data_IF_901691518739
#
_entry.id   IF_901691518739
#
_cell.length_a   1.000
_cell.length_b   1.000
_cell.length_c   1.000
_cell.angle_alpha   90.00
_cell.angle_beta   90.00
_cell.angle_gamma   90.00
#
_symmetry.space_group_name_H-M   'P 1'
#
loop_
_entity.id
_entity.type
_entity.pdbx_description
1 polymer ?
#
# COMPACT_ATOMS: atom_id res chain seq x y z
N UNK A 1 14.08 -21.45 1.18
CA UNK A 1 13.73 -20.50 0.30
C UNK A 1 14.39 -19.37 -0.77
N UNK A 2 15.01 -20.06 -1.50
CA UNK A 2 16.12 -18.67 -2.15
C UNK A 2 15.17 -17.14 -2.79
N UNK A 3 14.52 -17.07 -1.71
CA UNK A 3 13.67 -15.55 -2.20
C UNK A 3 14.57 -14.57 -2.80
N UNK A 4 14.15 -14.46 -4.50
CA UNK A 4 14.75 -13.18 -5.35
C UNK A 4 15.13 -11.95 -4.75
N UNK A 5 16.62 -11.82 -4.24
CA UNK A 5 16.53 -10.61 -3.31
C UNK A 5 16.95 -9.85 -4.80
N UNK A 6 16.56 -8.21 -4.37
CA UNK A 6 16.63 -7.21 -5.25
C UNK A 6 17.69 -7.17 -5.02
N UNK A 7 18.97 -6.58 -6.30
CA UNK A 7 20.26 -6.30 -6.03
C UNK A 7 20.53 -5.54 -7.16
N UNK A 8 21.85 -4.49 -6.96
CA UNK A 8 22.12 -3.39 -7.44
C UNK A 8 23.15 -3.69 -8.51
N UNK A 9 22.99 -3.49 -9.92
CA UNK A 9 23.55 -3.87 -10.75
C UNK A 9 24.09 -2.59 -11.41
N UNK A 10 25.40 -2.73 -12.56
CA UNK A 10 26.26 -1.77 -13.21
C UNK A 10 24.90 -1.52 -14.16
N UNK A 11 24.03 -1.55 -14.53
CA UNK A 11 23.01 -1.19 -15.17
C UNK A 11 21.89 -1.02 -14.80
N UNK A 12 20.54 -1.04 -13.34
CA UNK A 12 20.37 -0.88 -12.93
C UNK A 12 19.60 -1.67 -11.57
N UNK A 13 18.85 -2.29 -12.17
CA UNK A 13 18.35 -3.34 -10.49
C UNK A 13 17.80 -4.52 -11.24
N UNK A 14 18.26 -5.51 -10.61
CA UNK A 14 17.32 -6.91 -10.64
C UNK A 14 17.08 -7.72 -9.34
N UNK A 15 15.97 -8.66 -10.13
CA UNK A 15 15.50 -9.89 -8.80
C UNK A 15 14.37 -10.98 -10.08
N UNK A 16 15.40 -11.75 -9.98
CA UNK A 16 15.23 -13.10 -10.66
C UNK A 16 14.81 -12.65 -12.47
N UNK A 17 13.62 -12.73 -12.72
CA UNK A 17 13.27 -11.85 -14.11
C UNK A 17 13.19 -10.96 -14.41
N UNK A 18 13.01 -10.00 -13.41
CA UNK A 18 13.03 -8.17 -13.38
C UNK A 18 13.72 -7.57 -13.36
N UNK A 19 14.03 -6.68 -14.08
CA UNK A 19 15.18 -6.22 -14.14
C UNK A 19 14.44 -4.35 -14.63
N UNK A 20 15.04 -3.68 -14.48
CA UNK A 20 14.95 -1.73 -14.13
C UNK A 20 16.14 -0.84 -14.38
N UNK A 21 16.15 -0.64 -15.78
CA UNK A 21 17.33 0.16 -16.21
C UNK A 21 17.50 1.44 -15.43
N UNK A 22 19.15 2.06 -15.14
CA UNK A 22 19.28 3.38 -14.87
C UNK A 22 18.50 4.46 -14.78
N UNK A 23 17.94 4.57 -16.10
CA UNK A 23 17.41 5.65 -16.52
C UNK A 23 15.53 5.47 -16.48
N UNK A 24 15.11 4.56 -16.44
CA UNK A 24 14.21 4.18 -15.79
C UNK A 24 13.72 4.30 -14.13
N UNK A 25 14.87 3.93 -13.30
CA UNK A 25 14.88 4.45 -12.09
C UNK A 25 14.97 5.79 -11.88
N UNK A 26 15.76 6.76 -12.84
CA UNK A 26 15.55 8.21 -12.36
C UNK A 26 13.61 8.88 -12.98
N UNK A 27 13.19 8.22 -13.36
CA UNK A 27 12.25 8.42 -14.55
C UNK A 27 11.77 9.08 -13.67
N UNK A 28 10.72 10.25 -13.68
CA UNK A 28 9.69 10.80 -12.74
C UNK A 28 8.38 10.87 -13.85
N UNK A 29 7.33 10.46 -13.15
CA UNK A 29 6.28 10.39 -14.19
C UNK A 29 5.00 11.01 -13.29
N UNK A 30 4.00 12.41 -13.86
CA UNK A 30 3.10 12.92 -13.29
C UNK A 30 3.69 12.97 -11.59
N UNK A 31 4.67 13.81 -11.52
CA UNK A 31 5.39 14.06 -9.76
C UNK A 31 5.82 13.00 -8.88
N UNK A 32 6.08 11.92 -9.71
CA UNK A 32 6.69 10.35 -8.82
C UNK A 32 7.66 9.75 -9.42
N UNK A 33 7.95 8.67 -9.00
CA UNK A 33 9.23 8.46 -9.69
C UNK A 33 8.34 6.83 -9.97
N UNK A 34 8.26 6.47 -11.14
CA UNK A 34 7.77 6.10 -12.05
C UNK A 34 8.16 4.35 -11.97
N UNK A 35 9.66 4.04 -11.42
CA UNK A 35 10.08 2.56 -11.15
C UNK A 35 9.28 2.42 -10.06
N UNK A 36 9.86 3.16 -9.03
CA UNK A 36 9.37 2.68 -7.86
C UNK A 36 7.21 2.23 -7.56
N UNK A 37 6.80 3.09 -8.60
CA UNK A 37 5.26 2.66 -8.37
C UNK A 37 4.83 1.54 -9.45
N UNK A 38 6.13 1.65 -10.59
CA UNK A 38 5.43 -0.04 -11.39
C UNK A 38 5.39 -1.44 -10.34
N UNK A 39 7.10 -1.26 -9.41
CA UNK A 39 7.14 -2.22 -8.60
C UNK A 39 6.17 -2.79 -8.13
N UNK A 40 5.81 -1.84 -7.29
CA UNK A 40 4.94 -1.95 -5.78
C UNK A 40 3.29 -1.59 -6.60
N UNK A 41 3.24 -1.95 -8.02
CA UNK A 41 2.01 -2.26 -8.41
C UNK A 41 1.83 -3.90 -9.06
N UNK A 42 2.71 -4.39 -9.09
CA UNK A 42 3.03 -5.72 -9.34
C UNK A 42 2.73 -6.67 -7.44
N UNK A 43 2.45 -6.05 -6.21
CA UNK A 43 2.53 -7.05 -5.35
C UNK A 43 3.05 -8.12 -4.75
N UNK A 44 4.30 -8.12 -4.87
CA UNK A 44 5.06 -8.59 -4.88
C UNK A 44 5.24 -9.47 -3.12
N UNK A 45 5.11 -8.47 -2.43
CA UNK A 45 4.99 -8.69 -1.01
C UNK A 45 5.39 -7.61 -0.23
N UNK A 46 4.85 -7.33 0.84
CA UNK A 46 5.36 -5.96 1.65
C UNK A 46 7.19 -6.41 1.88
N UNK A 47 7.70 -7.16 1.95
CA UNK A 47 9.08 -7.15 2.19
C UNK A 47 10.02 -6.77 1.21
N UNK A 48 9.71 -7.72 -0.13
CA UNK A 48 10.33 -7.60 -1.66
C UNK A 48 10.07 -5.88 -2.09
N UNK A 49 8.82 -5.32 -1.80
CA UNK A 49 8.76 -3.98 -1.99
C UNK A 49 9.44 -2.98 -1.30
N UNK A 50 9.75 -3.18 -0.36
CA UNK A 50 10.79 -2.85 0.97
C UNK A 50 12.22 -2.44 0.29
N UNK A 51 12.40 -4.13 0.07
CA UNK A 51 13.71 -4.70 -0.28
C UNK A 51 14.26 -3.71 -1.59
N UNK A 52 12.81 -3.95 -3.07
CA UNK A 52 13.01 -2.75 -3.77
C UNK A 52 13.34 -1.37 -3.75
N UNK A 53 13.07 -0.33 -2.64
CA UNK A 53 12.73 0.77 -2.31
C UNK A 53 14.17 0.74 -2.10
N UNK A 54 15.18 -0.50 -0.93
CA UNK A 54 16.26 0.21 -0.36
C UNK A 54 17.08 -0.05 -1.07
N UNK A 55 16.84 -0.99 -2.46
CA UNK A 55 18.28 -0.91 -3.40
C UNK A 55 18.17 -0.02 -4.46
N UNK A 56 16.81 0.82 -4.90
CA UNK A 56 16.74 1.65 -5.46
C UNK A 56 17.46 2.82 -5.09
N UNK A 57 17.62 3.26 -3.85
CA UNK A 57 17.97 4.81 -2.77
C UNK A 57 19.58 3.87 -2.94
N UNK A 58 20.17 3.26 -3.02
CA UNK A 58 21.51 2.83 -2.64
C UNK A 58 21.50 2.93 -4.48
N UNK A 59 21.02 2.44 -5.39
CA UNK A 59 21.29 2.53 -6.54
C UNK A 59 21.96 4.72 -7.09
N UNK A 60 20.91 4.93 -6.48
CA UNK A 60 20.59 6.74 -6.85
C UNK A 60 21.72 7.12 -6.18
N UNK A 61 22.23 6.71 -5.30
CA UNK A 61 23.76 6.83 -4.56
C UNK A 61 25.05 6.84 -5.41
N UNK A 62 24.90 5.45 -5.79
CA UNK A 62 25.53 4.60 -5.94
C UNK A 62 26.13 5.96 -7.59
N UNK A 63 25.14 6.13 -8.16
CA UNK A 63 24.83 6.97 -9.30
C UNK A 63 25.52 8.29 -9.02
N UNK A 64 25.24 8.55 -8.05
CA UNK A 64 25.38 10.46 -7.68
C UNK A 64 24.13 11.51 -8.05
N UNK A 65 23.38 10.71 -8.13
CA UNK A 65 22.00 10.91 -8.37
C UNK A 65 21.10 12.04 -7.13
N UNK A 66 20.95 12.98 -7.33
CA UNK A 66 20.31 13.48 -6.09
C UNK A 66 19.13 13.17 -5.87
N UNK A 67 17.95 12.87 -4.95
CA UNK A 67 16.71 12.01 -4.62
C UNK A 67 15.96 13.30 -4.39
N UNK A 68 15.02 13.67 -4.98
CA UNK A 68 14.27 14.54 -4.98
C UNK A 68 13.45 13.72 -3.45
N UNK A 69 13.22 14.15 -1.92
CA UNK A 69 12.57 13.58 -1.05
C UNK A 69 11.23 13.62 -1.08
N UNK A 70 10.79 15.16 -1.49
CA UNK A 70 9.45 15.04 -1.59
C UNK A 70 8.72 14.23 -2.29
N UNK A 71 9.53 13.86 -3.58
CA UNK A 71 8.11 13.30 -4.87
C UNK A 71 8.71 11.57 -4.23
N UNK A 72 9.72 11.48 -3.54
CA UNK A 72 10.28 9.94 -2.91
C UNK A 72 9.35 9.71 -2.02
N UNK A 73 9.08 10.50 -1.31
CA UNK A 73 8.10 10.29 -0.06
C UNK A 73 6.46 10.64 -0.21
N UNK A 74 6.18 11.29 -1.28
CA UNK A 74 4.52 11.37 -2.01
C UNK A 74 4.40 9.82 -2.88
N UNK A 75 5.79 9.48 -3.54
CA UNK A 75 5.39 8.49 -4.44
C UNK A 75 5.45 6.84 -3.18
N UNK A 76 6.24 6.78 -2.33
CA UNK A 76 5.94 5.43 -1.28
C UNK A 76 4.75 5.52 -0.43
N UNK A 77 4.02 6.98 -0.02
CA UNK A 77 2.78 7.56 0.38
C UNK A 77 1.39 6.51 -0.32
N UNK A 78 1.77 6.99 -1.65
CA UNK A 78 0.72 5.97 -2.74
C UNK A 78 0.54 4.71 -2.99
N UNK A 79 2.16 4.59 -2.88
CA UNK A 79 2.46 2.99 -3.19
C UNK A 79 1.65 2.02 -1.87
N UNK A 80 2.01 2.62 -0.42
CA UNK A 80 1.33 2.53 0.69
C UNK A 80 -0.13 2.21 0.34
N UNK A 81 -0.73 3.65 0.12
CA UNK A 81 -2.52 3.75 0.06
C UNK A 81 -2.52 2.81 -1.19
N UNK A 82 -2.39 2.27 -2.16
CA UNK A 82 -2.85 1.53 -3.38
C UNK A 82 -2.67 0.03 -3.05
N UNK A 83 -1.92 -0.17 -1.97
CA UNK A 83 -1.90 -1.29 -1.00
C UNK A 83 -2.38 -1.76 -0.48
N UNK A 84 -2.68 -1.08 0.86
CA UNK A 84 -3.75 -0.87 1.65
C UNK A 84 -5.46 -0.53 0.82
N UNK A 85 -5.50 -0.03 -0.19
CA UNK A 85 -6.64 -0.18 -0.94
C UNK A 85 -6.87 -1.60 -1.11
N UNK A 86 -5.65 -2.15 -2.06
CA UNK A 86 -6.21 -3.67 -2.80
C UNK A 86 -6.40 -4.63 -1.47
N UNK A 87 -5.97 -4.43 -0.25
CA UNK A 87 -5.89 -5.43 0.84
C UNK A 87 -7.77 -5.67 1.33
N UNK A 88 -8.30 -4.22 1.52
CA UNK A 88 -9.38 -3.79 1.85
C UNK A 88 -10.85 -4.14 0.63
N UNK A 89 -10.40 -4.21 -0.93
CA UNK A 89 -11.17 -4.47 -1.75
C UNK A 89 -11.30 -6.15 -1.61
N UNK A 90 -10.07 -6.96 -1.56
CA UNK A 90 -10.08 -8.39 -1.19
C UNK A 90 -11.04 -8.87 -0.19
N UNK A 91 -10.88 -8.32 1.11
CA UNK A 91 -11.66 -8.22 2.13
C UNK A 91 -13.06 -7.59 1.68
N UNK A 92 -13.57 -6.62 1.38
CA UNK A 92 -14.88 -6.31 0.93
C UNK A 92 -15.25 -7.33 -0.20
N UNK A 93 -14.50 -7.94 -1.13
CA UNK A 93 -14.81 -8.97 -1.88
C UNK A 93 -15.44 -10.15 -1.11
N UNK A 94 -14.46 -10.34 -0.20
CA UNK A 94 -14.83 -11.91 0.85
C UNK A 94 -15.98 -11.63 1.35
N UNK A 95 -16.25 -10.59 1.90
CA UNK A 95 -17.80 -10.56 3.15
C UNK A 95 -19.06 -10.58 2.25
N UNK A 96 -18.68 -9.78 0.59
CA UNK A 96 -19.71 -10.17 0.02
C UNK A 96 -20.24 -11.38 -0.87
N UNK A 97 -19.30 -11.96 -1.29
CA UNK A 97 -19.15 -13.17 -1.84
C UNK A 97 -17.61 -14.02 -1.08
N UNK A 98 -18.40 -15.02 -0.37
CA UNK A 98 -17.46 -15.68 0.84
C UNK A 98 -16.83 -16.80 0.45
N UNK A 99 -17.74 -17.05 -0.93
CA UNK A 99 -16.69 -18.51 -1.77
C UNK A 99 -16.38 -18.35 -2.83
N UNK A 100 -15.98 -16.69 -2.80
CA UNK A 100 -15.61 -16.14 -4.15
C UNK A 100 -14.28 -16.64 -4.54
N UNK A 101 -13.80 -16.25 -5.62
CA UNK A 101 -12.35 -16.64 -5.84
C UNK A 101 -11.32 -15.72 -5.19
N UNK A 102 -10.04 -16.15 -5.03
CA UNK A 102 -9.22 -15.23 -4.30
C UNK A 102 -8.98 -14.28 -5.33
N UNK A 103 -8.76 -12.81 -4.98
CA UNK A 103 -8.47 -11.68 -5.83
C UNK A 103 -7.00 -12.24 -6.43
N UNK A 104 -6.49 -11.82 -7.93
CA UNK A 104 -5.67 -11.17 -8.41
C UNK A 104 -5.32 -10.54 -8.66
N UNK A 105 -4.00 -10.07 -9.20
CA UNK A 105 -3.67 -8.77 -9.39
C UNK A 105 -4.43 -8.47 -10.63
N UNK A 106 -4.68 -8.84 -11.33
CA UNK A 106 -5.48 -8.91 -12.62
C UNK A 106 -6.56 -8.06 -12.50
N UNK A 107 -7.21 -8.66 -11.57
CA UNK A 107 -8.97 -8.88 -11.25
C UNK A 107 -9.17 -7.38 -10.49
N UNK A 108 -7.84 -7.00 -10.00
CA UNK A 108 -7.65 -5.46 -8.57
C UNK A 108 -6.93 -4.41 -9.86
N UNK A 109 -6.43 -4.86 -10.94
CA UNK A 109 -6.05 -3.71 -12.33
C UNK A 109 -7.50 -3.57 -13.02
N UNK A 110 -8.28 -4.05 -13.29
CA UNK A 110 -9.27 -4.44 -13.80
C UNK A 110 -10.39 -4.33 -13.33
N UNK A 111 -11.13 -4.55 -12.06
CA UNK A 111 -12.27 -3.90 -10.75
C UNK A 111 -12.85 -2.91 -11.46
N UNK A 112 -12.61 -1.77 -11.90
CA UNK A 112 -13.57 -0.28 -12.61
C UNK A 112 -14.16 -0.87 -13.00
N UNK A 113 -14.30 -2.48 -14.17
CA UNK A 113 -14.77 -2.44 -15.24
C UNK A 113 -15.60 -3.77 -14.88
N UNK A 114 -15.46 -4.16 -13.59
CA UNK A 114 -16.42 -5.84 -12.94
C UNK A 114 -17.85 -5.30 -12.74
N UNK A 115 -18.82 -5.59 -12.85
CA UNK A 115 -19.91 -5.45 -12.57
C UNK A 115 -20.71 -5.31 -10.54
N UNK A 116 -19.69 -6.02 -10.12
CA UNK A 116 -19.52 -6.03 -8.89
C UNK A 116 -18.82 -4.68 -8.46
N UNK A 117 -18.21 -3.91 -8.92
CA UNK A 117 -17.85 -2.88 -8.70
C UNK A 117 -18.11 -1.40 -7.61
N UNK A 118 -19.33 -1.17 -7.95
CA UNK A 118 -20.05 0.27 -7.08
C UNK A 118 -19.96 -0.69 -5.47
N UNK A 119 -20.56 -1.65 -5.46
CA UNK A 119 -20.88 -2.33 -4.30
C UNK A 119 -19.36 -2.71 -3.06
N UNK A 120 -18.52 -3.23 -3.89
CA UNK A 120 -17.27 -3.70 -3.66
C UNK A 120 -16.71 -2.18 -2.94
N UNK A 121 -16.53 -1.19 -3.80
CA UNK A 121 -15.87 0.04 -3.89
C UNK A 121 -16.99 0.88 -2.19
N UNK A 122 -17.99 0.38 -2.39
CA UNK A 122 -18.85 1.28 -0.99
C UNK A 122 -18.30 0.74 0.12
N UNK A 123 -18.14 -1.10 0.02
CA UNK A 123 -18.35 -1.39 1.42
C UNK A 123 -16.76 -1.13 1.74
N UNK A 124 -15.46 -1.02 0.74
CA UNK A 124 -13.98 -0.44 1.23
C UNK A 124 -14.66 0.58 1.85
N UNK A 125 -15.01 1.79 1.10
CA UNK A 125 -15.25 2.79 1.63
C UNK A 125 -15.71 2.77 3.36
N UNK A 126 -16.93 2.30 3.60
CA UNK A 126 -17.47 1.88 5.00
C UNK A 126 -16.09 1.46 5.54
N UNK A 127 -15.66 0.47 5.42
CA UNK A 127 -14.04 0.16 6.09
C UNK A 127 -13.53 0.83 6.63
N UNK A 128 -12.80 1.95 5.65
CA UNK A 128 -12.22 2.81 5.89
C UNK A 128 -12.64 3.53 7.10
N UNK A 129 -14.02 4.07 6.94
CA UNK A 129 -14.59 5.25 7.71
C UNK A 129 -15.11 4.35 8.70
N UNK A 130 -15.29 3.04 9.49
CA UNK A 130 -15.15 2.27 10.45
C UNK A 130 -14.42 2.71 11.55
N UNK A 131 -14.54 3.13 12.56
CA UNK A 131 -13.96 3.37 13.92
C UNK A 131 -13.40 2.54 14.39
N UNK A 132 -12.06 2.14 14.56
CA UNK A 132 -12.00 1.05 16.22
C UNK A 132 -12.54 1.25 16.98
N UNK A 133 -13.62 0.85 18.29
CA UNK A 133 -13.87 0.89 19.11
C UNK A 133 -12.83 1.37 20.20
N UNK A 134 -12.89 1.97 20.88
CA UNK A 134 -11.51 2.29 22.24
C UNK A 134 -11.73 1.51 23.15
N UNK A 135 -10.58 0.82 22.98
CA UNK A 135 -10.77 -0.63 23.97
C UNK A 135 -10.30 -0.26 25.70
N UNK A 136 -10.16 1.21 25.83
CA UNK A 136 -10.69 1.71 26.85
C UNK A 136 -11.57 2.23 26.94
N UNK A 137 -12.46 1.36 28.09
CA UNK A 137 -14.35 1.41 27.89
C UNK A 137 -14.45 2.76 28.42
N UNK A 138 -15.70 3.66 28.05
CA UNK A 138 -16.17 4.44 28.56
C UNK A 138 -15.81 5.40 29.65
N UNK A 139 -14.79 6.09 29.95
CA UNK A 139 -14.12 6.60 31.41
C UNK A 139 -15.70 8.18 31.38
N UNK A 140 -16.14 8.22 30.27
CA UNK A 140 -17.74 9.83 30.53
C UNK A 140 -18.58 9.02 31.75
N UNK A 141 -18.71 7.56 31.33
CA UNK A 141 -20.05 7.32 32.01
C UNK A 141 -19.44 6.95 33.79
N UNK A 142 -18.28 7.02 34.46
CA UNK A 142 -17.60 7.33 35.72
C UNK A 142 -17.91 8.75 35.77
N UNK A 143 -17.79 9.58 35.54
CA UNK A 143 -17.68 11.06 35.57
C UNK A 143 -19.00 11.71 35.90
N UNK A 144 -19.94 10.98 35.14
CA UNK A 144 -21.57 11.83 35.10
C UNK A 144 -22.41 10.99 36.68
N UNK A 145 -21.43 9.68 37.08
CA UNK A 145 -21.91 9.26 38.24
C UNK A 145 -21.53 9.59 39.73
N UNK A 146 -20.59 9.97 39.69
CA UNK A 146 -19.50 10.90 40.38
C UNK A 146 -20.19 12.32 40.95
N UNK A 147 -21.19 13.07 39.95
CA UNK A 147 -21.66 14.41 40.04
C UNK A 147 -23.45 13.99 40.66
N UNK A 148 -23.80 13.10 40.27
CA UNK A 148 -24.93 12.88 40.91
C UNK A 148 -25.43 11.97 41.99
N UNK A 149 -24.15 11.84 42.95
CA UNK A 149 -23.95 10.99 44.15
C UNK A 149 -23.56 12.11 45.05
N UNK A 150 -23.45 13.39 44.30
CA UNK A 150 -22.87 14.51 45.32
C UNK A 150 -23.65 15.91 45.39
N UNK A 151 -24.88 15.43 44.94
CA UNK A 151 -26.00 16.69 44.74
C UNK A 151 -26.92 16.13 45.56
N UNK A 152 -27.47 14.76 46.01
CA UNK A 152 -27.67 14.22 46.68
C UNK A 152 -28.32 14.35 48.28
#
# INVERSE_FOLDING_TARGET
MTGDIWKVTQYGLECGPIEIDNARCTKVKKGRYAAIKEVCSLFMGDESDVEFINAWRELMMWQGKVVDEKMFNLTVKECSRMKGHRFLYAVARNTLSPHGDTLTNKDYHTRRYMAEWPQIESRVTEMQLTQTPNRKGNKLAHAQQIKEQQTA
#
